data_IF_386912491904
#
_entry.id   IF_386912491904
#
_cell.length_a   1.000
_cell.length_b   1.000
_cell.length_c   1.000
_cell.angle_alpha   90.00
_cell.angle_beta   90.00
_cell.angle_gamma   90.00
#
_symmetry.space_group_name_H-M   'P 1'
#
loop_
_entity.id
_entity.type
_entity.pdbx_description
1 polymer ?
#
# COMPACT_ATOMS: atom_id res chain seq x y z
N UNK A 1 24.70 -3.79 4.19
CA UNK A 1 24.34 -4.86 5.18
C UNK A 1 23.20 -4.81 6.27
N UNK A 2 23.78 -3.30 6.67
CA UNK A 2 22.45 -2.82 7.74
C UNK A 2 21.12 -2.69 7.59
N UNK A 3 20.83 -2.22 6.10
CA UNK A 3 19.21 -2.34 5.38
C UNK A 3 18.80 -3.53 5.13
N UNK A 4 19.43 -4.45 4.84
CA UNK A 4 19.19 -6.20 4.30
C UNK A 4 19.03 -6.85 5.93
N UNK A 5 19.76 -6.39 7.17
CA UNK A 5 19.41 -7.15 8.17
C UNK A 5 18.35 -6.21 8.44
N UNK A 6 18.01 -5.15 8.34
CA UNK A 6 16.29 -4.39 9.05
C UNK A 6 15.54 -5.10 8.25
N UNK A 7 15.28 -5.28 7.29
CA UNK A 7 14.40 -6.06 6.37
C UNK A 7 14.40 -7.66 6.68
N UNK A 8 15.37 -8.36 6.35
CA UNK A 8 15.44 -9.42 6.58
C UNK A 8 14.75 -10.06 8.56
N UNK A 9 15.19 -8.95 9.67
CA UNK A 9 14.50 -9.37 10.63
C UNK A 9 13.33 -8.64 10.96
N UNK A 10 12.87 -7.91 9.97
CA UNK A 10 11.13 -7.69 9.88
C UNK A 10 11.63 -5.91 11.50
N UNK A 11 12.77 -5.08 11.35
CA UNK A 11 13.00 -4.10 12.42
C UNK A 11 12.34 -3.41 12.64
N UNK A 12 11.14 -2.55 13.78
CA UNK A 12 10.82 -1.81 13.56
C UNK A 12 11.11 -0.23 13.08
N UNK A 13 10.44 0.85 12.11
CA UNK A 13 11.19 1.69 11.73
C UNK A 13 11.81 2.35 12.91
N UNK A 14 10.96 2.57 13.89
CA UNK A 14 11.05 3.55 14.92
C UNK A 14 12.07 3.07 15.54
N UNK A 15 12.43 1.61 15.64
CA UNK A 15 13.68 1.06 16.86
C UNK A 15 15.02 1.43 15.56
N UNK A 16 14.89 1.24 14.53
CA UNK A 16 16.03 1.52 13.24
C UNK A 16 16.27 3.16 13.01
N UNK A 17 15.33 3.80 13.42
CA UNK A 17 15.38 5.33 13.69
C UNK A 17 16.16 5.83 14.60
N UNK A 18 15.84 5.03 15.94
CA UNK A 18 16.92 5.17 17.07
C UNK A 18 18.12 4.58 16.90
N UNK A 19 18.66 3.60 16.43
CA UNK A 19 19.78 2.91 16.24
C UNK A 19 20.46 3.61 15.13
N UNK A 20 20.23 4.10 14.26
CA UNK A 20 20.98 5.51 13.06
C UNK A 20 21.58 6.20 13.80
N UNK A 21 20.16 6.90 14.86
CA UNK A 21 20.57 8.17 15.63
C UNK A 21 21.87 8.10 16.39
N UNK A 22 21.96 6.49 17.05
CA UNK A 22 23.50 6.40 17.82
C UNK A 22 24.50 6.28 16.73
N UNK A 23 24.33 5.32 16.13
CA UNK A 23 24.94 4.86 14.98
C UNK A 23 25.86 6.20 13.59
N UNK A 24 25.11 7.21 13.75
CA UNK A 24 25.57 8.40 12.64
C UNK A 24 27.31 8.93 13.91
N UNK A 25 27.18 8.77 14.97
CA UNK A 25 28.33 9.55 15.74
C UNK A 25 29.52 8.74 15.39
N UNK A 26 29.37 7.53 14.84
CA UNK A 26 30.88 6.67 14.41
C UNK A 26 30.59 6.53 13.05
N UNK A 27 29.86 6.78 12.48
CA UNK A 27 30.00 6.26 10.89
C UNK A 27 28.56 7.59 10.32
N UNK A 28 29.23 8.52 9.94
CA UNK A 28 28.55 9.88 9.39
C UNK A 28 27.93 10.03 8.05
N UNK A 29 28.28 8.97 7.00
CA UNK A 29 27.89 8.37 6.24
C UNK A 29 26.35 7.59 6.43
N UNK A 30 26.07 7.18 7.24
CA UNK A 30 24.63 6.74 7.35
C UNK A 30 23.07 7.85 7.69
N UNK A 31 22.15 7.17 7.00
CA UNK A 31 21.19 8.42 7.02
C UNK A 31 21.05 8.32 8.42
N UNK A 32 19.86 9.47 8.92
CA UNK A 32 19.05 9.46 10.29
C UNK A 32 17.55 8.55 10.53
N UNK A 33 17.25 8.59 9.19
CA UNK A 33 15.99 8.11 8.64
C UNK A 33 15.86 6.70 8.24
N UNK A 34 15.34 5.91 8.67
CA UNK A 34 15.03 4.74 8.14
C UNK A 34 14.57 4.79 6.72
N UNK A 35 13.37 5.12 6.56
CA UNK A 35 13.24 5.46 5.11
C UNK A 35 14.17 5.62 3.57
N UNK A 36 15.37 6.67 4.17
CA UNK A 36 16.31 6.84 3.40
C UNK A 36 17.27 5.63 3.12
N UNK A 37 17.49 4.93 4.70
CA UNK A 37 18.35 4.04 4.63
C UNK A 37 17.69 2.75 3.90
N UNK A 38 16.67 2.66 4.13
CA UNK A 38 15.66 0.98 3.45
C UNK A 38 15.59 1.65 1.62
N UNK A 39 15.61 2.93 1.21
CA UNK A 39 15.23 3.37 -0.14
C UNK A 39 13.97 3.15 -0.90
N UNK A 40 13.06 3.15 0.56
CA UNK A 40 11.15 3.22 0.09
C UNK A 40 11.25 3.74 -1.46
N UNK A 41 10.61 3.72 -2.02
CA UNK A 41 10.12 4.04 -3.10
C UNK A 41 8.94 5.21 -3.00
N UNK A 42 9.74 6.23 -3.18
CA UNK A 42 8.60 7.37 -3.08
C UNK A 42 7.75 7.42 -3.97
N UNK A 43 8.02 7.12 -5.10
CA UNK A 43 7.60 7.01 -6.59
C UNK A 43 6.16 5.89 -7.13
N UNK A 44 5.42 5.97 -7.09
CA UNK A 44 4.24 4.97 -7.47
C UNK A 44 3.48 5.47 -8.79
N UNK A 45 3.83 4.72 -9.79
CA UNK A 45 3.68 4.71 -11.05
C UNK A 45 2.11 5.51 -11.23
N UNK A 46 1.71 6.51 -11.52
CA UNK A 46 0.50 7.21 -11.74
C UNK A 46 0.05 8.08 -13.32
N UNK A 47 -0.46 7.53 -13.53
CA UNK A 47 -1.06 8.50 -15.00
C UNK A 47 -2.05 10.08 -14.67
N UNK A 48 -1.25 11.03 -14.97
CA UNK A 48 -2.03 12.12 -14.92
C UNK A 48 -3.47 12.18 -16.29
N UNK A 49 -4.33 12.72 -14.79
CA UNK A 49 -5.58 13.13 -15.76
C UNK A 49 -6.11 14.32 -16.08
N UNK A 50 -6.97 14.66 -16.59
CA UNK A 50 -7.56 16.53 -16.77
C UNK A 50 -8.13 16.71 -15.39
N UNK A 51 -8.00 16.54 -14.20
CA UNK A 51 -8.18 17.38 -12.72
C UNK A 51 -7.59 16.46 -11.83
N UNK A 52 -6.39 15.89 -12.34
CA UNK A 52 -5.60 15.07 -11.79
C UNK A 52 -4.81 13.86 -11.75
N UNK A 53 -4.40 12.80 -10.63
CA UNK A 53 -3.49 11.78 -10.28
C UNK A 53 -4.12 10.65 -10.20
N UNK A 54 -4.30 9.66 -11.42
CA UNK A 54 -4.69 8.29 -10.90
C UNK A 54 -3.33 7.72 -10.66
N UNK A 55 -3.15 7.16 -9.47
CA UNK A 55 -2.22 5.70 -9.23
C UNK A 55 -3.39 4.50 -9.25
N UNK A 56 -2.82 3.52 -10.33
CA UNK A 56 -3.89 2.27 -10.84
C UNK A 56 -2.82 0.79 -9.74
N UNK A 57 -3.34 0.43 -9.10
CA UNK A 57 -2.83 -1.09 -8.63
C UNK A 57 -3.27 -2.20 -9.24
N UNK A 58 -4.55 -1.92 -9.82
CA UNK A 58 -5.15 -3.13 -10.15
C UNK A 58 -6.13 -3.94 -9.37
N UNK A 59 -6.65 -5.24 -10.33
CA UNK A 59 -7.34 -5.58 -10.03
C UNK A 59 -6.95 -7.61 -9.70
N UNK A 60 -6.24 -7.51 -10.83
CA UNK A 60 -5.85 -9.18 -10.94
C UNK A 60 -4.78 -9.60 -9.77
N UNK A 61 -4.16 -9.19 -8.65
CA UNK A 61 -3.34 -9.63 -7.70
C UNK A 61 -4.20 -9.94 -6.75
N UNK A 62 -5.53 -9.03 -6.53
CA UNK A 62 -6.07 -9.26 -5.04
C UNK A 62 -6.97 -10.17 -5.64
N UNK A 63 -7.43 -10.19 -6.59
CA UNK A 63 -8.30 -11.22 -7.35
C UNK A 63 -7.34 -12.58 -7.08
N UNK A 64 -5.89 -12.86 -7.51
CA UNK A 64 -5.76 -14.15 -7.46
C UNK A 64 -5.09 -14.63 -5.87
N UNK A 65 -4.85 -13.46 -5.37
CA UNK A 65 -5.22 -13.87 -4.04
C UNK A 65 -6.19 -14.48 -3.30
N UNK A 66 -7.01 -13.94 -3.48
CA UNK A 66 -8.70 -14.56 -3.13
C UNK A 66 -8.93 -15.55 -3.64
N UNK A 67 -9.01 -15.93 -4.97
CA UNK A 67 -9.05 -17.24 -5.91
C UNK A 67 -7.84 -18.07 -4.66
N UNK A 68 -6.81 -18.00 -4.79
CA UNK A 68 -6.10 -19.28 -4.34
C UNK A 68 -6.89 -19.72 -2.71
N UNK A 69 -7.05 -18.53 -2.18
CA UNK A 69 -7.89 -19.35 -0.23
C UNK A 69 -8.97 -19.76 -0.62
N UNK A 70 -9.29 -20.05 -1.90
CA UNK A 70 -10.89 -21.03 -1.72
C UNK A 70 -10.73 -22.04 -2.33
N UNK A 71 -11.38 -22.99 -2.29
CA UNK A 71 -11.30 -24.39 -3.30
C UNK A 71 -12.34 -24.72 -4.05
N UNK A 72 -12.60 -25.30 -5.19
CA UNK A 72 -13.53 -25.05 -6.01
C UNK A 72 -14.93 -25.29 -5.37
N UNK A 73 -14.78 -25.98 -4.51
CA UNK A 73 -16.10 -26.31 -3.70
C UNK A 73 -16.63 -25.27 -3.03
N UNK A 74 -16.03 -24.58 -2.48
CA UNK A 74 -16.33 -23.28 -1.75
C UNK A 74 -16.57 -21.93 -2.74
N UNK A 75 -16.48 -21.83 -3.72
CA UNK A 75 -16.65 -20.87 -5.05
C UNK A 75 -18.05 -21.04 -5.72
N UNK A 76 -19.13 -20.39 -4.84
CA UNK A 76 -20.56 -20.10 -5.03
C UNK A 76 -20.41 -20.06 -6.52
N UNK A 77 -20.96 -20.56 -7.51
CA UNK A 77 -21.29 -20.26 -8.47
C UNK A 77 -20.61 -20.17 -10.10
N UNK A 78 -19.19 -20.01 -9.50
CA UNK A 78 -18.30 -19.85 -10.24
C UNK A 78 -18.16 -18.04 -10.41
N UNK A 79 -19.06 -17.49 -9.81
CA UNK A 79 -19.26 -16.22 -9.97
C UNK A 79 -18.48 -14.87 -8.83
N UNK A 80 -17.86 -14.45 -9.16
CA UNK A 80 -17.25 -13.17 -8.11
C UNK A 80 -18.29 -11.90 -7.83
N UNK A 81 -19.09 -11.55 -7.09
CA UNK A 81 -20.08 -9.87 -7.20
C UNK A 81 -18.68 -8.72 -6.75
N UNK A 82 -18.02 -7.77 -7.98
CA UNK A 82 -17.06 -7.00 -6.81
C UNK A 82 -18.01 -5.66 -6.55
N UNK A 83 -18.31 -5.19 -5.42
CA UNK A 83 -18.71 -4.31 -5.37
C UNK A 83 -17.60 -3.28 -5.24
N UNK A 84 -17.34 -1.51 -6.36
CA UNK A 84 -16.73 -0.76 -6.36
C UNK A 84 -17.52 0.90 -5.20
N UNK A 85 -16.60 1.19 -4.68
CA UNK A 85 -16.72 2.34 -3.27
C UNK A 85 -15.73 3.09 -3.75
N UNK A 86 -15.90 4.50 -4.33
CA UNK A 86 -15.10 5.79 -4.36
C UNK A 86 -15.64 6.35 -3.06
N UNK A 87 -14.92 6.65 -2.45
CA UNK A 87 -14.98 7.67 -1.19
C UNK A 87 -13.84 8.71 -1.14
N UNK A 88 -14.44 10.27 -1.48
CA UNK A 88 -13.74 11.58 -1.67
C UNK A 88 -13.20 11.74 0.07
N UNK A 89 -12.01 11.90 0.37
CA UNK A 89 -11.26 12.61 1.62
C UNK A 89 -10.60 13.89 0.90
N UNK A 90 -10.72 14.96 2.32
CA UNK A 90 -10.34 16.07 1.94
C UNK A 90 -8.62 15.58 2.26
N UNK A 91 -7.47 15.81 1.24
CA UNK A 91 -5.66 15.57 1.79
C UNK A 91 -5.49 16.67 2.50
N UNK A 92 -5.94 18.09 2.75
CA UNK A 92 -5.00 18.92 3.32
C UNK A 92 -6.64 20.04 3.74
N UNK A 93 -6.64 20.76 5.30
CA UNK A 93 -7.37 21.71 5.36
C UNK A 93 -7.18 22.72 4.35
N UNK A 94 -6.51 23.45 4.51
CA UNK A 94 -6.03 24.71 3.20
C UNK A 94 -6.16 24.34 2.02
N UNK A 95 -6.38 23.36 1.16
CA UNK A 95 -6.55 22.94 -0.08
C UNK A 95 -7.83 22.43 -0.55
N UNK A 96 -8.58 22.59 -1.28
CA UNK A 96 -9.23 21.58 -2.18
C UNK A 96 -9.00 19.85 -3.04
N UNK A 97 -7.67 19.62 -2.61
CA UNK A 97 -6.79 18.25 -2.56
C UNK A 97 -7.97 17.34 -2.24
N UNK A 98 -8.49 16.38 -2.59
CA UNK A 98 -8.81 15.46 -2.50
C UNK A 98 -8.08 14.34 -2.25
N UNK A 99 -8.08 13.65 -1.66
CA UNK A 99 -7.86 11.27 -1.82
C UNK A 99 -9.12 11.18 -2.50
N UNK A 100 -8.95 10.60 -2.90
CA UNK A 100 -10.31 9.45 -3.52
C UNK A 100 -9.81 7.90 -3.55
N UNK A 101 -9.84 7.35 -2.71
CA UNK A 101 -9.62 6.05 -2.58
C UNK A 101 -10.77 4.98 -3.93
N UNK A 102 -10.27 4.09 -4.59
CA UNK A 102 -11.25 3.31 -5.25
C UNK A 102 -11.04 2.29 -4.79
N UNK A 103 -11.85 1.64 -4.00
CA UNK A 103 -11.92 0.35 -3.07
C UNK A 103 -12.75 -0.95 -4.19
N UNK A 104 -12.62 -1.96 -3.69
CA UNK A 104 -13.20 -3.32 -4.27
C UNK A 104 -13.50 -4.10 -3.49
N UNK A 105 -14.73 -4.28 -3.51
CA UNK A 105 -15.30 -5.94 -1.87
C UNK A 105 -15.96 -6.59 -3.09
N UNK A 106 -15.54 -7.51 -2.56
CA UNK A 106 -15.61 -9.15 -3.15
C UNK A 106 -17.32 -9.39 -2.18
N UNK A 107 -18.12 -8.58 -2.60
CA UNK A 107 -19.60 -9.12 -2.19
C UNK A 107 -20.17 -9.80 -1.67
N UNK A 108 -20.04 -11.36 -2.20
CA UNK A 108 -20.53 -12.43 -2.51
C UNK A 108 -19.87 -13.11 -1.22
N UNK A 109 -18.56 -12.89 -1.13
CA UNK A 109 -17.93 -13.25 0.35
C UNK A 109 -17.62 -11.84 1.32
N UNK A 110 -18.23 -11.91 2.03
CA UNK A 110 -18.59 -10.85 3.24
C UNK A 110 -17.36 -10.93 4.21
N UNK A 111 -16.67 -11.94 4.39
CA UNK A 111 -15.32 -12.11 5.31
C UNK A 111 -14.57 -11.79 4.87
N UNK A 112 -14.35 -11.27 3.67
CA UNK A 112 -13.45 -10.85 2.64
C UNK A 112 -13.22 -9.22 3.04
N UNK A 113 -11.94 -8.69 3.21
CA UNK A 113 -12.28 -7.06 3.57
C UNK A 113 -12.04 -6.51 2.12
N UNK A 114 -11.96 -5.29 2.05
CA UNK A 114 -11.88 -3.99 0.92
C UNK A 114 -10.55 -4.09 0.51
N UNK A 115 -10.14 -4.19 -1.28
CA UNK A 115 -9.05 -3.47 -1.42
C UNK A 115 -9.09 -2.63 -2.43
N UNK A 116 -7.41 -1.98 -2.32
CA UNK A 116 -7.14 -0.74 -2.89
C UNK A 116 -6.95 -1.47 -4.83
N UNK A 117 -8.07 -0.24 -5.44
CA UNK A 117 -7.82 -0.54 -6.57
C UNK A 117 -7.10 0.15 -7.22
N UNK A 118 -7.52 1.35 -7.31
CA UNK A 118 -6.22 2.69 -7.63
C UNK A 118 -6.81 3.55 -6.30
N UNK A 119 -5.68 4.93 -6.57
CA UNK A 119 -6.37 6.19 -6.02
C UNK A 119 -5.99 7.48 -6.98
N UNK A 120 -7.29 8.38 -6.88
CA UNK A 120 -7.34 9.38 -7.74
C UNK A 120 -6.46 10.83 -6.86
#
# INVERSE_FOLDING_TARGET
QLRHWAVQYKIPQTALNKLLKILIYFHKKLPLDSRTLLKTNLSMPSRQLEKGKLCYMGLLQPLKQFISRYTALQLLNNEIEISFNIDGLPLFKSSNIQLCPILGWIKNYPKENPFVIAMY
#
